data_IF_128344187833
#
_entry.id   IF_128344187833
#
_cell.length_a   1.000
_cell.length_b   1.000
_cell.length_c   1.000
_cell.angle_alpha   90.00
_cell.angle_beta   90.00
_cell.angle_gamma   90.00
#
_symmetry.space_group_name_H-M   'P 1'
#
loop_
_entity.id
_entity.type
_entity.pdbx_description
1 polymer ?
#
# COMPACT_ATOMS: atom_id res chain seq x y z
N UNK A 1 11.39 22.25 -11.93
CA UNK A 1 10.65 22.97 -11.14
C UNK A 1 9.42 21.65 -10.76
N UNK A 2 9.26 20.51 -11.61
CA UNK A 2 7.72 20.12 -11.50
C UNK A 2 7.95 19.10 -9.97
N UNK A 3 9.30 18.54 -9.43
CA UNK A 3 9.62 17.80 -8.48
C UNK A 3 8.78 18.64 -7.36
N UNK A 4 9.68 19.51 -7.55
CA UNK A 4 9.39 20.16 -5.77
C UNK A 4 8.04 21.15 -5.66
N UNK A 5 7.43 20.93 -7.04
CA UNK A 5 6.20 21.45 -6.75
C UNK A 5 4.86 20.43 -6.28
N UNK A 6 5.63 19.07 -6.68
CA UNK A 6 4.63 17.81 -6.20
C UNK A 6 4.92 17.75 -5.17
N UNK A 7 6.19 17.57 -4.29
CA UNK A 7 6.34 17.73 -3.06
C UNK A 7 6.12 18.61 -1.89
N UNK A 8 6.02 20.09 -2.58
CA UNK A 8 5.89 21.06 -2.13
C UNK A 8 3.80 21.32 -1.78
N UNK A 9 3.12 20.50 -2.95
CA UNK A 9 1.76 20.07 -3.31
C UNK A 9 1.08 19.19 -2.05
N UNK A 10 2.40 18.41 -1.84
CA UNK A 10 1.48 16.65 -1.12
C UNK A 10 1.14 17.31 0.39
N UNK A 11 -0.20 16.83 1.01
CA UNK A 11 -0.83 17.60 2.35
C UNK A 11 -0.29 16.74 3.19
N UNK A 12 -0.17 14.87 2.82
CA UNK A 12 0.68 14.30 4.11
C UNK A 12 1.88 14.70 4.53
N UNK A 13 2.64 14.87 3.34
CA UNK A 13 3.84 15.42 3.92
C UNK A 13 4.06 16.90 4.62
N UNK A 14 3.18 18.30 4.08
CA UNK A 14 3.16 19.20 4.95
C UNK A 14 2.54 18.71 6.27
N UNK A 15 1.68 18.05 6.75
CA UNK A 15 0.88 17.61 7.96
C UNK A 15 2.44 17.34 8.73
N UNK A 16 2.14 16.06 8.01
CA UNK A 16 4.06 15.32 8.68
C UNK A 16 5.12 16.05 9.09
N UNK A 17 5.22 17.12 7.72
CA UNK A 17 6.04 18.85 8.34
C UNK A 17 5.91 19.53 9.60
N UNK A 18 4.46 19.75 9.52
CA UNK A 18 3.88 21.14 10.59
C UNK A 18 4.03 19.58 11.99
N UNK A 19 3.84 18.63 11.89
CA UNK A 19 3.66 17.67 13.44
C UNK A 19 5.30 17.29 13.71
N UNK A 20 6.71 17.46 12.96
CA UNK A 20 7.94 17.31 12.89
C UNK A 20 8.43 18.69 13.57
N UNK A 21 8.18 19.45 13.21
CA UNK A 21 8.88 20.82 13.45
C UNK A 21 7.82 21.18 14.95
N UNK A 22 6.76 20.95 15.67
CA UNK A 22 6.29 20.73 16.80
C UNK A 22 6.66 19.66 17.64
N UNK A 23 7.22 18.80 17.29
CA UNK A 23 7.99 17.52 17.88
C UNK A 23 9.08 17.86 18.47
N UNK A 24 9.74 19.08 17.80
CA UNK A 24 11.18 19.27 17.55
C UNK A 24 11.50 20.02 19.04
N UNK A 25 9.86 20.91 19.02
CA UNK A 25 10.16 22.15 20.63
C UNK A 25 10.07 20.98 21.92
N UNK A 26 9.85 20.17 21.65
CA UNK A 26 9.98 19.04 22.89
C UNK A 26 11.09 18.10 22.51
N UNK A 27 11.48 17.80 21.74
CA UNK A 27 12.66 16.84 21.90
C UNK A 27 13.83 17.16 20.94
N UNK A 28 14.56 16.19 21.00
CA UNK A 28 15.83 16.41 20.08
C UNK A 28 16.01 14.90 19.34
N UNK A 29 15.90 14.95 18.46
CA UNK A 29 15.98 13.45 17.19
C UNK A 29 16.91 12.87 17.39
N UNK A 30 17.21 11.77 17.86
CA UNK A 30 18.39 10.53 18.04
C UNK A 30 18.63 9.82 16.20
N UNK A 31 19.96 10.15 15.81
CA UNK A 31 20.32 9.71 14.53
C UNK A 31 19.91 7.84 14.34
N UNK A 32 20.25 7.43 15.90
CA UNK A 32 20.03 5.95 16.15
C UNK A 32 18.92 5.08 15.90
N UNK A 33 17.43 6.69 16.29
CA UNK A 33 15.98 6.13 15.92
C UNK A 33 15.34 6.24 14.40
N UNK A 34 16.24 6.81 13.49
CA UNK A 34 15.79 6.68 11.64
C UNK A 34 16.62 5.52 11.24
N UNK A 35 15.47 4.58 10.76
CA UNK A 35 15.46 3.33 10.34
C UNK A 35 16.17 3.87 8.74
N UNK A 36 17.28 4.27 8.26
CA UNK A 36 18.36 4.56 7.03
C UNK A 36 18.10 2.97 6.11
N UNK A 37 17.86 1.81 6.68
CA UNK A 37 17.79 0.87 5.99
C UNK A 37 15.73 0.66 5.26
N UNK A 38 15.03 1.32 5.87
CA UNK A 38 13.61 1.44 5.59
C UNK A 38 13.60 2.33 4.59
N UNK A 39 14.40 3.27 4.58
CA UNK A 39 14.59 4.75 3.75
C UNK A 39 15.29 3.97 2.00
N UNK A 40 16.10 3.46 2.51
CA UNK A 40 17.22 3.08 1.28
C UNK A 40 16.01 2.24 0.74
N UNK A 41 15.38 1.31 1.15
CA UNK A 41 14.78 0.19 0.80
C UNK A 41 13.09 0.36 0.10
N UNK A 42 12.60 1.78 0.70
CA UNK A 42 11.44 2.58 0.23
C UNK A 42 12.31 3.53 -1.18
N UNK A 43 13.50 4.14 -1.04
CA UNK A 43 13.65 4.83 -2.64
C UNK A 43 13.53 3.56 -3.56
N UNK A 44 14.40 2.56 -3.10
CA UNK A 44 14.78 1.39 -4.14
C UNK A 44 13.12 1.05 -4.70
N UNK A 45 12.26 0.95 -4.03
CA UNK A 45 10.42 0.21 -4.23
C UNK A 45 10.29 1.46 -4.78
N UNK A 46 10.08 2.57 -4.57
CA UNK A 46 9.73 3.83 -5.46
C UNK A 46 10.54 3.72 -6.69
N UNK A 47 11.73 3.63 -6.77
CA UNK A 47 12.44 4.21 -8.07
C UNK A 47 12.08 2.53 -8.90
N UNK A 48 12.48 1.66 -8.73
CA UNK A 48 11.62 -0.10 -9.51
C UNK A 48 10.56 0.18 -9.76
N UNK A 49 9.34 0.75 -8.79
CA UNK A 49 7.70 1.23 -9.31
C UNK A 49 8.02 1.85 -11.22
N UNK A 50 8.60 3.14 -10.45
CA UNK A 50 8.36 4.15 -11.82
C UNK A 50 9.06 3.42 -13.07
N UNK A 51 10.45 2.57 -12.85
CA UNK A 51 10.90 2.22 -14.27
C UNK A 51 10.24 0.93 -14.51
N UNK A 52 8.82 0.35 -13.64
CA UNK A 52 7.92 -0.55 -14.21
C UNK A 52 6.59 0.03 -14.76
N UNK A 53 6.17 1.47 -14.36
CA UNK A 53 4.90 2.38 -14.80
C UNK A 53 5.95 3.12 -16.31
N UNK A 54 7.04 3.34 -16.42
CA UNK A 54 7.23 4.20 -17.62
C UNK A 54 7.33 2.97 -18.75
N UNK A 55 7.35 1.41 -18.23
CA UNK A 55 7.34 0.48 -19.29
C UNK A 55 6.27 0.10 -19.72
N UNK A 56 5.36 0.66 -18.95
CA UNK A 56 3.30 0.07 -19.28
C UNK A 56 2.92 -0.97 -19.17
N UNK A 57 3.76 -2.08 -18.29
CA UNK A 57 3.68 -2.95 -17.93
C UNK A 57 2.37 -3.25 -17.61
N UNK A 58 1.79 -2.76 -16.20
CA UNK A 58 0.14 -2.77 -16.22
C UNK A 58 -0.73 -2.27 -17.00
N UNK A 59 -0.50 -1.39 -17.69
CA UNK A 59 -1.24 -0.84 -19.07
C UNK A 59 -2.14 -2.14 -20.46
N UNK A 60 -0.43 -2.95 -20.41
CA UNK A 60 -0.52 -3.95 -21.17
C UNK A 60 -1.33 -4.93 -20.66
N UNK A 61 -1.10 -5.17 -19.01
CA UNK A 61 -1.86 -6.66 -18.25
C UNK A 61 -3.17 -6.19 -18.44
N UNK A 62 -3.46 -5.07 -17.92
CA UNK A 62 -5.03 -4.56 -17.88
C UNK A 62 -5.55 -4.60 -19.53
N UNK A 63 -5.36 -4.00 -20.53
CA UNK A 63 -5.47 -4.48 -21.80
C UNK A 63 -6.20 -5.64 -22.61
N UNK A 64 -4.90 -6.39 -21.82
CA UNK A 64 -5.39 -8.11 -22.62
C UNK A 64 -5.77 -8.79 -21.60
N UNK A 65 -6.40 -8.48 -20.54
CA UNK A 65 -7.34 -9.13 -19.46
C UNK A 65 -8.69 -8.79 -19.16
N UNK A 66 -8.46 -7.58 -19.91
CA UNK A 66 -10.23 -6.86 -20.26
C UNK A 66 -10.57 -7.35 -21.26
N UNK A 67 -9.95 -7.37 -22.66
CA UNK A 67 -10.69 -7.63 -24.17
C UNK A 67 -11.51 -9.63 -23.42
N UNK A 68 -11.13 -9.92 -22.56
CA UNK A 68 -11.64 -11.67 -22.23
C UNK A 68 -12.77 -11.29 -21.46
N UNK A 69 -13.33 -10.47 -20.62
CA UNK A 69 -14.26 -10.26 -20.00
C UNK A 69 -15.92 -10.04 -20.92
N UNK A 70 -16.31 -10.74 -20.45
CA UNK A 70 -17.87 -10.73 -21.01
C UNK A 70 -19.11 -10.51 -20.43
N UNK A 71 -19.21 -10.47 -19.43
CA UNK A 71 -19.86 -9.40 -18.34
C UNK A 71 -18.95 -9.07 -17.21
N UNK A 72 -19.74 -7.93 -16.43
CA UNK A 72 -19.39 -7.30 -15.19
C UNK A 72 -19.06 -7.87 -14.12
N UNK A 73 -19.33 -9.10 -13.80
CA UNK A 73 -19.28 -9.92 -12.94
C UNK A 73 -17.80 -10.28 -12.95
N UNK A 74 -17.63 -10.99 -14.12
CA UNK A 74 -16.33 -11.27 -14.80
C UNK A 74 -14.99 -9.78 -15.05
N UNK A 75 -15.34 -8.92 -15.18
CA UNK A 75 -14.63 -7.72 -15.48
C UNK A 75 -14.31 -7.69 -14.21
N UNK A 76 -14.55 -7.29 -13.34
CA UNK A 76 -14.61 -7.26 -11.43
C UNK A 76 -13.92 -7.47 -11.02
N UNK A 77 -14.18 -9.47 -11.37
CA UNK A 77 -12.93 -10.31 -10.80
C UNK A 77 -11.39 -10.01 -11.20
N UNK A 78 -11.49 -9.74 -12.53
CA UNK A 78 -10.21 -9.82 -13.18
C UNK A 78 -9.58 -8.54 -12.78
N UNK A 79 -10.25 -7.19 -12.68
CA UNK A 79 -9.82 -5.72 -12.15
C UNK A 79 -9.05 -6.24 -10.80
N UNK A 80 -9.72 -6.75 -10.17
CA UNK A 80 -9.43 -7.01 -8.26
C UNK A 80 -8.70 -8.06 -8.48
N UNK A 81 -8.27 -9.28 -8.93
CA UNK A 81 -7.36 -10.39 -9.33
C UNK A 81 -5.97 -9.40 -9.78
N UNK A 82 -6.42 -8.53 -10.64
CA UNK A 82 -5.16 -7.74 -11.93
C UNK A 82 -4.90 -6.58 -10.13
N UNK A 83 -5.74 -6.26 -9.33
CA UNK A 83 -5.29 -5.27 -8.32
C UNK A 83 -4.23 -5.69 -7.56
N UNK A 84 -4.81 -7.28 -6.58
CA UNK A 84 -4.12 -7.77 -5.91
C UNK A 84 -2.92 -8.37 -6.61
N UNK A 85 -2.56 -8.68 -7.38
CA UNK A 85 -1.01 -9.28 -8.18
C UNK A 85 -0.57 -7.84 -8.45
N UNK A 86 -0.71 -6.70 -8.80
CA UNK A 86 -0.44 -5.66 -9.17
C UNK A 86 0.20 -4.93 -8.06
N UNK A 87 -0.52 -4.88 -6.83
CA UNK A 87 -0.22 -4.08 -5.96
C UNK A 87 0.74 -4.95 -4.99
N UNK A 88 1.32 -6.34 -5.36
CA UNK A 88 2.55 -7.28 -4.68
C UNK A 88 3.37 -6.77 -5.49
N UNK A 89 4.01 -5.95 -6.61
CA UNK A 89 4.67 -5.39 -6.76
C UNK A 89 4.92 -3.75 -7.04
N UNK A 90 4.02 -3.27 -7.75
CA UNK A 90 3.95 -1.98 -7.71
C UNK A 90 3.24 -1.12 -6.49
N UNK A 91 3.19 -1.71 -5.17
CA UNK A 91 2.13 -0.43 -4.28
C UNK A 91 0.82 -0.28 -4.43
N UNK A 92 0.39 -0.45 -3.52
CA UNK A 92 -1.18 -0.24 -3.55
C UNK A 92 -1.10 1.10 -4.45
N UNK A 93 -0.81 2.51 -3.82
CA UNK A 93 -1.41 3.38 -4.31
C UNK A 93 -1.06 3.58 -6.13
N UNK A 94 -0.42 3.20 -6.35
CA UNK A 94 0.06 3.27 -7.98
C UNK A 94 -1.04 1.89 -8.35
N UNK A 95 -1.34 1.15 -7.92
CA UNK A 95 -2.33 0.10 -8.53
C UNK A 95 -3.84 0.60 -8.62
N UNK A 96 -4.13 1.47 -7.50
CA UNK A 96 -5.23 2.01 -7.54
C UNK A 96 -4.84 3.47 -8.15
N UNK A 97 -4.28 4.09 -8.77
CA UNK A 97 -3.80 5.51 -9.97
C UNK A 97 -4.28 4.54 -11.40
N UNK A 98 -3.73 3.59 -11.40
CA UNK A 98 -3.69 2.72 -12.63
C UNK A 98 -5.02 2.28 -12.74
N UNK A 99 -5.72 1.24 -12.44
CA UNK A 99 -6.84 0.69 -12.33
C UNK A 99 -7.96 0.92 -12.28
N UNK A 100 -8.38 1.90 -11.16
CA UNK A 100 -9.79 2.20 -11.45
C UNK A 100 -10.27 3.71 -12.24
N UNK A 101 -8.63 4.33 -12.80
CA UNK A 101 -9.25 5.27 -13.80
C UNK A 101 -9.70 4.05 -15.55
N UNK A 102 -8.84 3.52 -15.62
CA UNK A 102 -9.44 2.27 -17.01
C UNK A 102 -10.26 1.28 -16.45
N UNK A 103 -10.55 1.37 -15.47
CA UNK A 103 -12.24 0.04 -14.45
C UNK A 103 -13.46 1.25 -15.25
N UNK A 104 -13.30 2.73 -14.89
CA UNK A 104 -14.45 3.54 -14.51
C UNK A 104 -14.38 4.15 -16.16
N UNK A 105 -13.54 4.25 -17.16
CA UNK A 105 -13.66 4.23 -18.88
C UNK A 105 -14.55 3.40 -19.38
N UNK A 106 -14.44 2.68 -18.70
CA UNK A 106 -14.79 0.59 -19.54
C UNK A 106 -16.31 1.08 -18.83
N UNK A 107 -16.51 1.19 -17.70
CA UNK A 107 -17.92 1.33 -17.07
C UNK A 107 -18.99 2.66 -17.57
N UNK A 108 -18.44 3.88 -17.80
CA UNK A 108 -18.77 4.61 -17.77
C UNK A 108 -19.42 4.22 -19.19
N UNK A 109 -18.71 4.10 -20.36
CA UNK A 109 -18.88 3.73 -22.10
C UNK A 109 -20.02 2.48 -21.99
N UNK A 110 -20.19 1.74 -21.27
CA UNK A 110 -20.95 0.70 -21.04
C UNK A 110 -21.73 0.90 -19.66
N UNK A 111 -22.37 2.07 -19.05
CA UNK A 111 -23.29 2.09 -18.18
C UNK A 111 -23.52 0.66 -16.91
N UNK A 112 -22.21 0.66 -16.90
CA UNK A 112 -21.81 -0.35 -16.01
C UNK A 112 -21.46 0.05 -14.36
N UNK A 113 -22.11 -1.06 -13.26
CA UNK A 113 -21.81 -0.81 -11.81
C UNK A 113 -20.67 -0.43 -11.64
N UNK A 114 -20.22 0.68 -10.80
CA UNK A 114 -19.11 1.70 -10.57
C UNK A 114 -18.68 1.51 -9.02
N UNK A 115 -19.77 1.47 -8.13
CA UNK A 115 -19.32 1.63 -6.50
C UNK A 115 -18.67 0.00 -6.24
N UNK A 116 -19.12 -0.68 -6.35
CA UNK A 116 -18.91 -2.24 -5.49
C UNK A 116 -17.30 -2.47 -6.54
N UNK A 117 -17.50 -2.64 -7.73
CA UNK A 117 -16.37 -2.85 -8.11
C UNK A 117 -15.10 -1.84 -8.04
N UNK A 118 -15.64 -0.51 -8.27
CA UNK A 118 -13.77 0.33 -7.42
C UNK A 118 -13.97 0.21 -6.05
N UNK A 119 -14.59 0.40 -5.16
CA UNK A 119 -14.38 -0.32 -4.13
C UNK A 119 -13.40 -1.98 -3.78
N UNK A 120 -13.77 -3.16 -4.42
CA UNK A 120 -13.06 -4.05 -5.00
C UNK A 120 -11.69 -4.07 -5.33
N UNK A 121 -11.86 -3.45 -6.26
CA UNK A 121 -10.23 -2.66 -6.90
C UNK A 121 -9.39 -2.45 -5.67
N UNK A 122 -9.88 -1.17 -4.71
CA UNK A 122 -8.97 -0.72 -3.60
C UNK A 122 -8.65 -1.55 -2.52
N UNK A 123 -9.91 -2.57 -1.78
CA UNK A 123 -9.34 -3.83 -1.45
C UNK A 123 -8.80 -4.32 -1.72
N UNK A 124 -8.59 -4.99 -2.95
CA UNK A 124 -7.82 -6.15 -3.67
C UNK A 124 -6.33 -5.43 -3.61
N UNK A 125 -6.31 -4.05 -4.37
CA UNK A 125 -4.89 -3.49 -3.74
C UNK A 125 -3.99 -3.52 -2.30
N UNK A 126 -5.36 -2.94 -1.15
CA UNK A 126 -4.25 -3.22 -0.17
C UNK A 126 -4.19 -4.98 0.22
N UNK A 127 -5.06 -5.46 -0.28
CA UNK A 127 -4.69 -7.12 0.11
C UNK A 127 -3.58 -7.63 -0.75
N UNK A 128 -3.34 -7.04 -1.66
CA UNK A 128 -2.37 -7.70 -2.82
C UNK A 128 -0.51 -6.98 -2.17
N UNK A 129 -0.79 -5.61 -1.69
CA UNK A 129 0.25 -4.41 -1.23
C UNK A 129 0.68 -5.72 0.35
N UNK A 130 -0.10 -6.06 1.02
CA UNK A 130 -0.06 -6.52 2.55
C UNK A 130 0.65 -8.31 2.43
N UNK A 131 0.80 -8.73 0.95
CA UNK A 131 1.12 -10.16 0.96
C UNK A 131 2.65 -10.08 0.96
N UNK A 132 3.37 -8.67 0.12
CA UNK A 132 4.82 -8.84 0.11
C UNK A 132 5.19 -7.87 0.84
N UNK A 133 6.54 -7.88 1.49
CA UNK A 133 7.61 -7.16 2.49
C UNK A 133 7.68 -5.60 1.59
N UNK A 134 7.48 -5.63 0.47
CA UNK A 134 7.60 -4.21 -0.46
C UNK A 134 6.03 -3.85 -1.18
N UNK A 135 5.08 -4.60 -0.55
CA UNK A 135 3.88 -4.05 -1.39
C UNK A 135 3.49 -2.67 -0.40
N UNK A 136 3.86 -2.50 0.72
CA UNK A 136 3.80 -1.43 1.48
C UNK A 136 5.00 -0.81 2.64
N UNK A 137 5.17 0.34 2.07
CA UNK A 137 6.27 0.66 3.36
C UNK A 137 6.75 0.56 4.64
N UNK A 138 5.44 0.56 5.18
CA UNK A 138 5.21 -0.34 6.35
C UNK A 138 5.84 -1.73 6.80
N UNK A 139 5.23 -2.30 5.86
CA UNK A 139 5.64 -3.99 5.90
C UNK A 139 7.51 -3.65 5.77
N UNK A 140 7.96 -3.47 5.33
CA UNK A 140 9.57 -3.25 5.11
C UNK A 140 9.99 -2.56 6.35
N UNK A 141 9.54 -1.40 7.16
CA UNK A 141 9.75 -1.27 8.45
C UNK A 141 9.25 -2.70 9.41
N UNK A 142 8.73 -3.55 9.43
CA UNK A 142 8.34 -4.50 10.03
C UNK A 142 9.39 -5.67 9.87
N UNK A 143 9.70 -5.46 8.99
CA UNK A 143 10.67 -6.92 8.53
C UNK A 143 11.92 -6.57 9.00
N UNK A 144 12.28 -5.17 8.98
CA UNK A 144 13.94 -4.76 9.11
C UNK A 144 13.96 -4.56 10.98
N UNK A 145 12.91 -3.71 11.20
CA UNK A 145 12.66 -3.39 12.46
C UNK A 145 13.04 -4.94 13.74
N UNK A 146 12.42 -5.92 13.05
CA UNK A 146 12.22 -7.04 14.29
C UNK A 146 12.76 -8.05 13.43
N UNK A 147 13.62 -7.81 12.42
CA UNK A 147 15.20 -8.88 11.52
C UNK A 147 13.93 -10.23 11.18
N UNK A 148 12.47 -10.18 10.08
CA UNK A 148 11.76 -10.81 10.07
C UNK A 148 12.29 -11.81 9.37
N UNK A 149 12.24 -12.96 9.09
CA UNK A 149 13.09 -13.99 8.00
C UNK A 149 11.99 -14.08 6.82
N UNK A 150 12.31 -14.51 5.19
CA UNK A 150 11.61 -14.57 4.49
C UNK A 150 10.04 -15.74 5.03
N UNK A 151 10.26 -16.94 5.48
CA UNK A 151 9.59 -17.55 5.71
C UNK A 151 8.67 -16.95 6.65
N UNK A 152 9.16 -16.54 7.57
CA UNK A 152 8.36 -16.09 9.01
C UNK A 152 6.73 -14.65 8.23
N UNK A 153 7.88 -13.74 7.51
CA UNK A 153 6.91 -12.95 6.88
C UNK A 153 5.57 -13.21 6.30
N UNK A 154 5.87 -14.99 5.43
CA UNK A 154 5.05 -15.48 4.45
C UNK A 154 4.36 -16.20 5.16
N UNK A 155 4.68 -16.60 6.43
CA UNK A 155 3.62 -17.57 7.38
C UNK A 155 2.72 -16.44 7.96
N UNK A 156 3.02 -15.52 8.02
CA UNK A 156 1.59 -14.18 7.83
C UNK A 156 1.07 -13.74 7.45
N UNK A 157 1.74 -13.46 6.21
CA UNK A 157 1.25 -13.31 5.09
C UNK A 157 0.00 -14.32 4.04
N UNK A 158 0.39 -15.09 4.15
CA UNK A 158 -0.67 -16.17 3.20
C UNK A 158 -1.81 -16.26 3.85
N UNK A 159 -1.77 -16.26 4.91
CA UNK A 159 -3.16 -16.78 6.06
C UNK A 159 -4.37 -15.54 5.63
N UNK A 160 -3.34 -13.79 5.73
CA UNK A 160 -4.37 -13.08 5.99
C UNK A 160 -4.65 -12.96 4.07
N UNK A 161 -4.24 -13.50 3.00
CA UNK A 161 -4.58 -13.53 1.61
C UNK A 161 -5.17 -14.48 1.19
N UNK A 162 -5.39 -15.06 2.11
CA UNK A 162 -6.40 -16.47 1.27
C UNK A 162 -7.36 -15.92 2.06
N UNK A 163 -7.54 -15.33 3.55
CA UNK A 163 -9.01 -14.65 4.01
C UNK A 163 -9.45 -14.04 3.34
N UNK A 164 -8.43 -12.93 3.08
CA UNK A 164 -8.97 -11.78 2.24
C UNK A 164 -9.14 -12.08 0.31
N UNK A 165 -9.03 -13.09 0.49
CA UNK A 165 -9.27 -13.25 -1.21
C UNK A 165 -10.71 -14.04 -1.08
N UNK A 166 -11.25 -14.90 -0.05
CA UNK A 166 -12.59 -15.47 0.03
C UNK A 166 -13.68 -14.32 0.04
N UNK A 167 -13.34 -13.41 1.28
CA UNK A 167 -13.98 -11.73 1.46
C UNK A 167 -14.50 -11.17 -0.07
N UNK A 168 -12.90 -11.53 -0.75
CA UNK A 168 -13.09 -10.36 -1.96
C UNK A 168 -14.31 -11.18 -2.98
N UNK A 169 -14.02 -12.79 -2.97
CA UNK A 169 -14.58 -13.25 -3.95
C UNK A 169 -16.44 -13.49 -3.65
N UNK A 170 -16.58 -13.01 -2.13
CA UNK A 170 -17.95 -13.18 -1.92
C UNK A 170 -18.59 -12.02 -2.27
N UNK A 171 -17.86 -10.65 -1.74
CA UNK A 171 -18.54 -9.22 -2.61
C UNK A 171 -18.44 -9.15 -4.21
N UNK A 172 -17.35 -10.12 -4.75
CA UNK A 172 -17.94 -10.17 -6.34
C UNK A 172 -19.57 -10.78 -6.82
N UNK A 173 -19.60 -11.98 -6.42
CA UNK A 173 -20.77 -12.46 -6.00
C UNK A 173 -22.53 -11.13 -6.23
N UNK A 174 -22.28 -10.37 -5.31
CA UNK A 174 -22.91 -9.09 -5.17
C UNK A 174 -22.87 -8.28 -5.97
N UNK A 175 -22.00 -8.30 -6.66
CA UNK A 175 -21.79 -7.34 -8.72
C UNK A 175 -23.00 -7.46 -9.45
N UNK A 176 -24.01 -6.36 -9.34
CA UNK A 176 -25.28 -6.83 -10.74
C UNK A 176 -24.44 -6.98 -11.95
N UNK A 177 -24.48 -8.31 -12.51
CA UNK A 177 -24.23 -8.67 -13.70
C UNK A 177 -24.98 -8.34 -15.11
N UNK A 178 -24.45 -7.58 -15.48
CA UNK A 178 -24.72 -7.66 -17.30
C UNK A 178 -23.98 -7.78 -18.39
N UNK A 179 -24.05 -8.19 -19.33
CA UNK A 179 -23.50 -8.01 -20.20
C UNK A 179 -22.37 -7.09 -21.06
N UNK A 180 -21.18 -7.56 -21.48
CA UNK A 180 -20.34 -6.60 -21.70
C UNK A 180 -20.09 -6.94 -23.02
N UNK A 181 -20.09 -5.80 -24.17
CA UNK A 181 -19.57 -6.05 -25.58
C UNK A 181 -17.90 -6.37 -25.53
N UNK A 182 -17.56 -6.99 -26.59
CA UNK A 182 -15.69 -7.28 -26.66
C UNK A 182 -15.32 -5.93 -26.56
N UNK A 183 -14.00 -5.43 -26.08
CA UNK A 183 -13.78 -4.52 -26.07
C UNK A 183 -12.08 -4.68 -26.69
N UNK A 184 -12.12 -3.86 -28.08
CA UNK A 184 -10.89 -3.74 -29.04
C UNK A 184 -9.87 -3.61 -28.17
N UNK A 185 -8.75 -4.50 -28.82
CA UNK A 185 -7.21 -5.08 -28.42
C UNK A 185 -6.52 -3.55 -28.30
N UNK A 186 -6.08 -2.78 -27.75
CA UNK A 186 -5.25 -1.87 -28.55
C UNK A 186 -3.66 -2.91 -28.14
N UNK A 187 -2.79 -2.82 -28.94
CA UNK A 187 -1.32 -3.37 -29.22
C UNK A 187 -0.31 -2.56 -28.78
N UNK A 188 0.01 -2.69 -27.06
CA UNK A 188 0.84 -2.10 -26.82
C UNK A 188 2.01 -2.89 -26.77
N UNK A 189 3.26 -2.34 -27.15
CA UNK A 189 4.55 -3.31 -27.35
C UNK A 189 5.49 -2.61 -26.17
N UNK A 190 5.63 -4.24 -25.22
CA UNK A 190 6.97 -3.76 -24.07
C UNK A 190 8.05 -3.97 -24.57
N UNK A 191 9.48 -3.71 -23.91
CA UNK A 191 10.38 -3.39 -24.44
C UNK A 191 10.83 -4.34 -23.23
N UNK A 192 11.10 -5.69 -23.98
CA UNK A 192 11.39 -6.91 -22.91
C UNK A 192 12.69 -6.52 -22.61
N UNK A 193 13.53 -6.09 -22.91
CA UNK A 193 15.16 -6.49 -22.34
C UNK A 193 15.21 -5.43 -20.96
N UNK A 194 14.92 -3.97 -21.04
CA UNK A 194 14.45 -3.49 -19.97
C UNK A 194 13.74 -3.93 -19.04
N UNK A 195 12.47 -4.34 -18.96
CA UNK A 195 11.81 -5.46 -18.36
C UNK A 195 12.58 -6.15 -18.09
N UNK A 196 13.48 -7.27 -18.62
CA UNK A 196 14.26 -8.30 -17.35
C UNK A 196 14.96 -7.44 -16.39
N UNK A 197 15.85 -6.81 -16.98
CA UNK A 197 16.93 -5.98 -16.59
C UNK A 197 16.01 -5.69 -15.11
N UNK A 198 15.02 -5.02 -15.04
CA UNK A 198 14.40 -4.15 -13.72
C UNK A 198 13.68 -5.59 -12.99
N UNK A 199 13.35 -6.86 -13.58
CA UNK A 199 12.84 -7.77 -12.86
C UNK A 199 14.16 -8.03 -12.09
N UNK A 200 15.24 -8.28 -12.92
CA UNK A 200 16.69 -8.35 -11.91
C UNK A 200 17.14 -7.15 -10.95
N UNK A 201 16.66 -6.18 -11.08
CA UNK A 201 17.20 -5.44 -10.02
C UNK A 201 15.90 -5.36 -9.36
N UNK A 202 14.74 -5.92 -9.35
CA UNK A 202 13.79 -6.28 -8.43
C UNK A 202 14.02 -7.45 -7.44
N UNK A 203 14.77 -8.35 -8.11
CA UNK A 203 14.84 -10.14 -7.21
C UNK A 203 16.83 -9.36 -6.44
N UNK A 204 17.05 -8.47 -6.71
CA UNK A 204 18.15 -7.78 -5.78
C UNK A 204 17.73 -6.92 -5.23
N UNK A 205 16.76 -6.44 -4.98
CA UNK A 205 16.04 -5.54 -3.99
C UNK A 205 15.74 -6.32 -3.02
N UNK A 206 14.78 -7.68 -3.24
CA UNK A 206 14.35 -8.41 -2.49
C UNK A 206 15.41 -8.82 -1.17
N UNK A 207 16.87 -9.06 -1.55
CA UNK A 207 18.14 -9.12 -0.77
C UNK A 207 18.26 -8.13 0.20
N UNK A 208 17.78 -7.23 -0.16
CA UNK A 208 17.94 -5.81 0.40
C UNK A 208 17.25 -5.44 1.58
N UNK A 209 15.59 -5.80 1.00
CA UNK A 209 14.75 -5.86 1.96
C UNK A 209 14.84 -6.44 3.67
N UNK A 210 15.41 -8.08 2.94
CA UNK A 210 15.54 -9.09 4.28
C UNK A 210 17.17 -8.89 5.02
N UNK A 211 17.57 -7.78 4.73
CA UNK A 211 19.26 -7.34 5.02
C UNK A 211 20.36 -8.39 4.69
N UNK A 212 20.38 -9.30 3.63
CA UNK A 212 21.24 -10.06 3.57
C UNK A 212 22.06 -9.16 2.63
N UNK A 213 22.19 -8.00 1.86
CA UNK A 213 22.60 -6.73 1.62
C UNK A 213 22.10 -5.85 2.00
N UNK A 214 23.27 -4.84 2.39
CA UNK A 214 22.95 -3.52 2.87
C UNK A 214 21.89 -2.94 1.72
N UNK A 215 20.77 -2.37 2.65
CA UNK A 215 19.81 -1.41 1.55
C UNK A 215 20.25 -0.53 0.61
N UNK A 216 21.17 -0.05 1.03
CA UNK A 216 21.77 1.63 0.43
C UNK A 216 21.97 0.93 -1.13
N UNK A 217 22.38 -0.72 -1.30
CA UNK A 217 22.70 -1.16 -2.71
C UNK A 217 22.36 -1.15 -3.62
N UNK A 218 21.02 -2.01 -3.28
CA UNK A 218 20.13 -1.89 -4.38
C UNK A 218 19.39 -0.75 -4.66
N UNK A 219 19.38 0.49 -3.82
CA UNK A 219 18.71 1.48 -4.08
C UNK A 219 19.91 2.13 -4.99
N UNK A 220 20.79 2.39 -4.94
CA UNK A 220 22.19 3.11 -5.86
C UNK A 220 21.73 1.87 -7.51
N UNK A 221 21.58 0.93 -7.48
CA UNK A 221 21.28 -0.23 -8.74
C UNK A 221 20.22 0.17 -9.36
N UNK A 222 19.13 0.52 -8.33
CA UNK A 222 17.97 0.78 -8.82
C UNK A 222 17.92 2.41 -10.01
N UNK A 223 18.64 3.24 -8.42
CA UNK A 223 18.74 4.80 -9.58
C UNK A 223 19.41 4.37 -10.52
N UNK A 224 20.34 4.20 -10.41
CA UNK A 224 21.94 3.72 -11.56
C UNK A 224 20.40 3.70 -13.05
N UNK A 225 19.88 1.83 -12.64
CA UNK A 225 18.92 1.58 -13.77
C UNK A 225 18.22 2.61 -14.66
N UNK A 226 17.07 3.16 -13.53
CA UNK A 226 16.22 4.16 -14.07
C UNK A 226 17.38 5.26 -15.10
N UNK A 227 18.39 5.90 -14.61
CA UNK A 227 18.77 6.86 -14.87
C UNK A 227 19.45 6.60 -16.53
N UNK A 228 19.88 4.84 -16.65
CA UNK A 228 20.36 4.24 -17.73
C UNK A 228 18.79 4.47 -18.61
N UNK A 229 17.96 3.72 -17.99
CA UNK A 229 16.56 3.77 -18.93
C UNK A 229 16.03 4.92 -19.57
N UNK A 230 16.19 5.70 -18.72
CA UNK A 230 15.35 7.67 -18.86
C UNK A 230 15.79 8.08 -17.66
N UNK A 231 16.27 9.31 -17.45
CA UNK A 231 16.44 10.32 -16.79
C UNK A 231 15.42 10.98 -15.78
N UNK A 232 14.39 10.74 -16.78
CA UNK A 232 12.60 11.24 -16.47
C UNK A 232 12.68 10.43 -15.45
N UNK A 233 12.12 9.47 -16.04
CA UNK A 233 11.93 8.29 -14.44
C UNK A 233 12.19 8.97 -13.53
N UNK A 234 13.03 9.33 -12.88
CA UNK A 234 13.50 10.39 -11.59
C UNK A 234 12.60 11.22 -11.16
N UNK A 235 12.36 11.93 -12.10
CA UNK A 235 10.99 13.02 -11.97
C UNK A 235 9.91 12.52 -11.70
N UNK A 236 9.43 11.57 -11.64
CA UNK A 236 8.70 11.05 -11.49
C UNK A 236 7.97 9.99 -9.91
N UNK A 237 9.56 10.12 -9.45
CA UNK A 237 9.92 9.05 -7.92
C UNK A 237 8.89 9.51 -6.90
N UNK A 238 8.56 9.26 -5.88
CA UNK A 238 7.69 10.04 -5.33
C UNK A 238 8.18 10.29 -4.35
N UNK A 239 9.16 11.55 -3.86
CA UNK A 239 10.17 12.13 -2.96
C UNK A 239 9.07 12.35 -1.68
N UNK A 240 7.89 13.27 -2.04
CA UNK A 240 6.86 13.61 -1.37
C UNK A 240 6.74 12.22 0.27
N UNK A 241 6.67 11.07 -0.40
CA UNK A 241 6.70 9.97 0.43
C UNK A 241 8.11 9.62 1.01
N UNK A 242 9.26 9.47 0.56
CA UNK A 242 10.22 9.34 1.04
C UNK A 242 10.61 10.27 2.40
N UNK A 243 10.18 11.47 2.02
CA UNK A 243 10.03 12.83 3.02
C UNK A 243 9.03 12.61 4.35
N UNK A 244 8.09 12.07 3.86
CA UNK A 244 6.95 12.11 4.61
C UNK A 244 8.06 10.60 5.97
N UNK A 245 8.24 9.70 5.36
CA UNK A 245 8.72 8.56 6.37
C UNK A 245 10.06 9.27 7.00
N UNK A 246 10.89 9.96 6.37
CA UNK A 246 11.92 10.42 7.11
C UNK A 246 11.09 11.53 8.64
N UNK A 247 10.28 11.84 8.15
CA UNK A 247 9.65 13.13 8.99
C UNK A 247 9.00 12.47 9.93
N UNK A 248 8.36 11.17 9.87
CA UNK A 248 7.98 10.05 11.06
C UNK A 248 9.17 9.85 11.53
N UNK A 249 9.72 9.13 11.00
CA UNK A 249 10.83 8.78 12.32
C UNK A 249 11.68 9.63 12.86
N UNK A 250 11.86 10.76 13.04
CA UNK A 250 12.44 12.34 13.25
C UNK A 250 11.22 12.44 14.50
N UNK A 251 9.96 12.57 13.71
CA UNK A 251 8.66 12.70 14.73
C UNK A 251 8.63 11.76 15.97
N UNK A 252 8.68 10.53 15.54
CA UNK A 252 8.76 9.37 16.59
C UNK A 252 9.78 9.30 17.52
N UNK A 253 11.07 9.55 16.85
CA UNK A 253 12.13 9.92 17.75
C UNK A 253 11.75 10.97 19.01
N UNK A 254 11.24 11.79 18.88
CA UNK A 254 10.96 12.81 19.79
C UNK A 254 9.91 12.54 20.81
N UNK A 255 9.18 11.72 19.99
CA UNK A 255 7.83 11.53 21.05
C UNK A 255 8.06 10.44 22.02
N UNK A 256 9.01 9.55 21.00
CA UNK A 256 9.25 8.51 22.32
C UNK A 256 10.19 8.76 23.41
N UNK A 257 10.87 9.97 23.74
CA UNK A 257 11.01 10.58 24.80
C UNK A 257 10.43 11.35 25.80
N UNK A 258 9.03 11.74 25.47
CA UNK A 258 8.23 12.52 26.46
C UNK A 258 7.56 11.39 27.40
N UNK A 259 7.96 11.53 28.90
CA UNK A 259 7.48 10.37 29.43
C UNK A 259 5.48 9.77 29.15
N UNK A 260 5.03 11.22 29.21
CA UNK A 260 3.64 10.91 29.46
C UNK A 260 2.99 9.79 27.94
N UNK A 261 3.91 10.22 26.86
CA UNK A 261 3.02 9.67 25.54
C UNK A 261 3.57 8.11 26.10
N UNK A 262 4.93 7.43 26.47
CA UNK A 262 5.61 6.68 26.76
C UNK A 262 4.99 5.49 27.76
N UNK A 263 4.22 6.14 28.22
CA UNK A 263 3.69 5.61 29.57
C UNK A 263 1.76 5.20 29.17
N UNK A 264 1.78 6.53 28.71
CA UNK A 264 0.34 6.23 27.61
C UNK A 264 0.52 4.41 26.34
N UNK A 265 0.76 4.95 25.60
CA UNK A 265 1.36 3.65 24.67
C UNK A 265 1.93 2.28 25.15
N UNK A 266 2.36 2.53 26.35
CA UNK A 266 3.32 1.32 27.06
C UNK A 266 2.34 0.39 27.40
N UNK A 267 0.85 1.18 28.18
CA UNK A 267 0.01 0.42 28.49
C UNK A 267 -0.75 -0.16 27.75
N UNK A 268 -1.01 -0.09 26.52
CA UNK A 268 -1.70 -0.66 25.53
C UNK A 268 -1.13 -1.54 24.60
N UNK A 269 0.00 -1.72 25.25
CA UNK A 269 0.92 -2.44 24.71
C UNK A 269 1.89 -3.83 25.46
N UNK A 270 0.64 -4.51 26.32
CA UNK A 270 0.48 -5.74 27.45
C UNK A 270 0.60 -7.17 26.32
N UNK A 271 0.00 -7.29 25.23
CA UNK A 271 0.12 -8.42 24.65
C UNK A 271 -0.44 -8.33 23.50
N UNK A 272 0.00 -9.73 22.64
CA UNK A 272 -0.13 -9.27 20.77
C UNK A 272 -1.54 -8.88 19.71
N UNK A 273 -2.57 -9.29 21.27
CA UNK A 273 -3.79 -8.66 21.11
C UNK A 273 -4.04 -7.11 21.29
N UNK A 274 -3.42 -6.96 22.50
CA UNK A 274 -3.46 -5.54 23.00
C UNK A 274 -2.80 -4.46 21.57
N UNK A 275 -1.93 -5.24 20.77
CA UNK A 275 -1.30 -4.24 20.23
C UNK A 275 -1.62 -4.75 18.19
N UNK A 276 -2.32 -5.65 18.53
CA UNK A 276 -3.37 -5.99 17.26
C UNK A 276 -4.44 -5.08 17.01
N UNK A 277 -4.99 -4.85 18.13
CA UNK A 277 -6.42 -3.83 18.05
C UNK A 277 -5.66 -2.04 17.68
N UNK A 278 -4.88 -2.04 18.71
CA UNK A 278 -4.08 -0.67 18.49
C UNK A 278 -3.45 -0.23 17.66
N UNK A 279 -2.98 -1.01 16.49
CA UNK A 279 -2.38 -0.71 15.62
C UNK A 279 -3.75 -0.69 14.45
N UNK A 280 -4.66 -1.70 14.24
CA UNK A 280 -6.20 -1.57 13.75
C UNK A 280 -6.96 -0.05 14.45
N UNK A 281 -7.09 0.26 15.34
CA UNK A 281 -7.91 1.86 15.68
C UNK A 281 -7.09 2.84 15.58
N UNK A 282 -5.58 2.82 15.64
CA UNK A 282 -5.06 3.87 15.20
C UNK A 282 -5.08 4.15 14.06
N UNK A 283 -4.60 2.87 13.25
CA UNK A 283 -5.06 3.32 11.89
C UNK A 283 -5.90 3.92 10.91
N UNK A 284 -7.34 4.26 11.83
CA UNK A 284 -8.26 4.62 11.66
C UNK A 284 -7.92 6.18 11.69
N UNK A 285 -7.26 6.77 12.85
CA UNK A 285 -7.32 8.11 12.62
C UNK A 285 -5.53 8.95 12.09
N UNK A 286 -5.39 8.12 12.08
CA UNK A 286 -3.63 8.59 11.27
C UNK A 286 -2.71 7.71 10.27
N UNK A 287 -3.57 6.90 9.74
CA UNK A 287 -3.20 6.04 8.89
C UNK A 287 -2.49 4.83 9.07
N UNK A 288 -2.18 3.50 8.64
CA UNK A 288 -1.88 2.30 8.54
C UNK A 288 -0.17 2.96 8.87
N UNK A 289 0.13 3.64 7.70
CA UNK A 289 1.79 3.67 7.84
C UNK A 289 2.51 4.02 9.07
N UNK A 290 1.94 5.43 9.52
CA UNK A 290 2.96 6.20 10.62
C UNK A 290 2.07 5.12 12.37
N UNK A 291 0.86 4.90 12.15
CA UNK A 291 0.34 3.48 12.95
C UNK A 291 1.67 2.71 13.81
N UNK A 292 2.15 2.23 12.39
CA UNK A 292 2.78 1.34 12.68
C UNK A 292 4.11 1.57 13.05
N UNK A 293 4.67 2.78 12.54
CA UNK A 293 6.23 3.43 12.79
C UNK A 293 6.25 3.65 14.27
N UNK A 294 5.22 3.81 14.82
CA UNK A 294 4.78 4.61 16.22
C UNK A 294 5.14 3.35 16.95
N UNK A 295 3.85 2.39 16.62
CA UNK A 295 3.89 1.48 17.76
C UNK A 295 4.88 0.28 18.22
N UNK A 296 5.32 0.35 17.03
CA UNK A 296 6.76 -0.91 16.72
C UNK A 296 7.93 0.04 17.26
N UNK A 297 7.87 0.99 18.15
CA UNK A 297 8.68 1.22 18.83
C UNK A 297 8.47 1.13 20.29
N UNK A 298 7.23 0.89 20.48
CA UNK A 298 6.53 0.49 21.97
C UNK A 298 6.43 -1.36 22.07
N UNK A 299 6.62 -2.14 20.95
CA UNK A 299 6.05 -3.49 20.66
C UNK A 299 7.26 -4.13 20.20
N UNK A 300 7.09 -5.44 21.04
CA UNK A 300 7.98 -6.85 20.48
C UNK A 300 7.36 -8.11 19.56
N UNK A 301 5.84 -7.46 19.66
CA UNK A 301 5.02 -8.38 19.15
C UNK A 301 4.85 -8.13 17.33
N UNK A 302 5.52 -8.56 16.87
CA UNK A 302 6.11 -8.36 14.99
C UNK A 302 5.10 -9.06 14.18
N UNK A 303 4.31 -9.65 14.63
CA UNK A 303 3.13 -10.27 14.22
C UNK A 303 1.63 -9.50 13.82
N UNK A 304 1.49 -9.57 15.59
CA UNK A 304 0.35 -8.96 15.64
C UNK A 304 0.77 -7.03 15.32
N UNK A 305 1.49 -6.62 15.25
CA UNK A 305 1.83 -5.19 14.32
C UNK A 305 1.48 -5.34 12.92
N UNK A 306 2.28 -6.67 12.25
CA UNK A 306 1.89 -6.79 11.00
C UNK A 306 0.48 -6.72 10.37
N UNK A 307 -0.36 -7.81 10.63
CA UNK A 307 -1.36 -8.25 10.98
C UNK A 307 -2.62 -6.91 11.45
N UNK A 308 -2.31 -6.19 12.62
CA UNK A 308 -2.77 -5.45 12.54
C UNK A 308 -2.85 -4.27 11.84
N UNK A 309 -1.56 -3.67 11.34
CA UNK A 309 -1.43 -2.65 10.71
C UNK A 309 -1.86 -2.35 9.22
N UNK A 310 -1.82 -4.02 8.54
CA UNK A 310 -2.12 -4.18 7.25
C UNK A 310 -3.83 -4.48 7.13
N UNK A 311 -4.34 -5.01 8.32
CA UNK A 311 -6.12 -4.54 8.13
C UNK A 311 -6.22 -3.53 8.77
N UNK A 312 -5.81 -2.61 9.40
CA UNK A 312 -5.70 -1.78 9.63
C UNK A 312 -5.80 -0.39 8.62
N UNK A 313 -5.07 -0.81 7.50
CA UNK A 313 -5.26 -0.22 6.42
C UNK A 313 -7.13 0.00 5.37
N UNK A 314 -7.48 -1.18 5.96
CA UNK A 314 -9.23 -1.03 5.40
C UNK A 314 -10.07 0.04 6.72
N UNK A 315 -11.69 0.17 6.17
CA UNK A 315 -12.23 0.83 6.94
C UNK A 315 -11.85 2.38 6.33
N UNK A 316 -12.03 3.37 7.51
CA UNK A 316 -11.54 4.53 6.79
C UNK A 316 -11.16 5.34 5.63
N UNK A 317 -11.38 6.55 5.42
CA UNK A 317 -10.77 6.81 4.14
C UNK A 317 -9.64 7.27 4.70
N UNK A 318 -8.95 7.54 6.12
CA UNK A 318 -7.45 7.96 6.45
C UNK A 318 -7.04 6.55 6.91
N UNK A 319 -7.96 5.29 6.89
CA UNK A 319 -6.96 4.09 7.38
C UNK A 319 -5.91 3.92 6.74
N UNK A 320 -6.08 4.35 4.88
CA UNK A 320 -4.96 3.52 4.01
C UNK A 320 -4.49 5.04 3.09
N UNK A 321 -3.54 5.17 2.87
CA UNK A 321 -3.37 5.95 1.14
C UNK A 321 -4.17 5.55 0.22
N UNK A 322 -4.04 4.35 0.19
CA UNK A 322 -4.94 3.89 -1.14
C UNK A 322 -6.47 3.84 -0.42
N UNK A 323 -6.86 4.17 0.01
CA UNK A 323 -8.25 4.89 0.36
C UNK A 323 -8.81 6.15 0.18
N UNK A 324 -8.04 6.88 0.48
CA UNK A 324 -7.56 8.20 0.01
C UNK A 324 -7.53 8.48 -1.74
N UNK A 325 -6.76 7.80 -1.70
CA UNK A 325 -6.85 7.38 -3.46
C UNK A 325 -7.89 6.89 -4.51
N UNK A 326 -8.35 5.70 -3.84
CA UNK A 326 -9.70 5.33 -4.41
C UNK A 326 -10.81 6.28 -4.33
N UNK A 327 -11.15 6.97 -3.14
CA UNK A 327 -12.31 7.96 -2.81
C UNK A 327 -11.89 9.20 -3.97
N UNK A 328 -10.40 9.66 -4.41
CA UNK A 328 -10.29 10.80 -5.12
C UNK A 328 -10.36 10.35 -6.66
N UNK A 329 -9.66 8.94 -7.16
CA UNK A 329 -9.65 8.73 -8.31
C UNK A 329 -11.39 8.86 -8.78
N UNK A 330 -12.08 8.11 -7.79
CA UNK A 330 -14.08 7.76 -8.50
C UNK A 330 -14.13 9.12 -8.11
N UNK A 331 -14.31 10.29 -7.48
CA UNK A 331 -14.24 11.60 -7.73
C UNK A 331 -14.04 12.17 -9.00
N UNK A 332 -13.05 11.94 -9.42
CA UNK A 332 -12.12 12.33 -10.76
C UNK A 332 -13.24 11.79 -12.06
N UNK A 333 -13.18 10.40 -12.05
CA UNK A 333 -13.86 9.78 -13.17
C UNK A 333 -14.98 9.05 -12.89
N UNK A 334 -15.49 8.81 -11.80
CA UNK A 334 -17.09 8.51 -11.50
C UNK A 334 -17.96 8.79 -12.07
N UNK A 335 -19.54 8.43 -12.39
CA UNK A 335 -20.03 9.09 -13.05
C UNK A 335 -21.66 9.33 -11.73
N UNK A 336 -21.01 8.28 -11.10
CA UNK A 336 -22.56 8.10 -9.99
C UNK A 336 -21.99 9.39 -8.51
N UNK A 337 -23.11 9.40 -8.07
CA UNK A 337 -22.70 10.46 -6.81
C UNK A 337 -21.63 10.33 -5.95
N UNK A 338 -20.49 10.86 -5.74
CA UNK A 338 -19.83 11.39 -4.73
C UNK A 338 -20.09 10.67 -3.17
N UNK A 339 -21.56 11.38 -2.87
CA UNK A 339 -21.91 11.40 -1.58
C UNK A 339 -22.82 9.57 -1.67
N UNK A 340 -22.56 8.77 -2.56
CA UNK A 340 -23.26 7.37 -2.53
C UNK A 340 -22.46 6.79 -2.74
N UNK A 341 -21.34 6.96 -3.61
CA UNK A 341 -19.87 6.38 -3.47
C UNK A 341 -19.24 6.14 -2.16
N UNK A 342 -19.18 7.58 -1.23
CA UNK A 342 -18.72 7.43 -0.38
C UNK A 342 -18.79 6.45 1.14
N UNK A 343 -20.81 6.53 1.41
CA UNK A 343 -21.49 5.59 2.24
C UNK A 343 -21.34 4.18 1.66
N UNK A 344 -21.20 3.62 0.70
CA UNK A 344 -21.25 2.23 0.36
C UNK A 344 -19.80 1.62 0.37
N UNK A 345 -19.19 2.85 -0.17
CA UNK A 345 -17.47 2.58 0.05
C UNK A 345 -17.14 2.64 1.30
N UNK A 346 -17.32 3.08 2.44
CA UNK A 346 -17.13 3.11 3.85
C UNK A 346 -17.82 1.86 4.41
N UNK A 347 -19.36 1.76 4.62
CA UNK A 347 -19.74 0.37 4.67
C UNK A 347 -19.04 -0.60 4.25
N UNK A 348 -18.63 -0.53 3.24
CA UNK A 348 -18.04 -2.36 2.86
C UNK A 348 -16.43 -2.03 3.04
N UNK A 349 -15.85 -1.25 3.53
CA UNK A 349 -14.49 -0.91 4.08
C UNK A 349 -14.19 -1.43 5.36
N UNK A 350 -15.63 -0.76 6.14
CA UNK A 350 -15.62 -1.10 7.27
C UNK A 350 -16.18 -3.00 8.07
N UNK A 351 -16.92 -3.08 7.22
CA UNK A 351 -16.98 -4.86 6.93
C UNK A 351 -16.08 -5.38 6.99
N UNK A 352 -15.08 -5.32 5.31
CA UNK A 352 -13.89 -6.31 5.46
C UNK A 352 -13.00 -5.96 6.62
N UNK A 353 -13.03 -4.04 7.44
CA UNK A 353 -12.23 -4.19 8.58
C UNK A 353 -12.74 -5.49 9.75
N UNK A 354 -13.95 -5.18 10.02
CA UNK A 354 -14.46 -6.28 10.94
C UNK A 354 -14.22 -7.72 10.82
N UNK A 355 -14.19 -7.90 9.83
CA UNK A 355 -14.27 -9.63 9.41
C UNK A 355 -12.74 -10.09 9.48
N UNK A 356 -12.22 -9.26 9.03
CA UNK A 356 -10.64 -9.53 9.10
C UNK A 356 -10.54 -9.04 10.18
N UNK A 357 -10.56 -8.20 11.15
CA UNK A 357 -10.13 -8.10 12.92
C UNK A 357 -10.33 -9.18 13.38
N UNK A 358 -11.96 -10.15 13.40
CA UNK A 358 -12.43 -11.05 13.50
C UNK A 358 -11.30 -12.19 13.33
N UNK A 359 -11.07 -12.81 12.37
CA UNK A 359 -10.28 -13.82 12.02
C UNK A 359 -8.68 -13.51 12.09
N UNK A 360 -8.52 -12.13 12.11
CA UNK A 360 -7.37 -12.12 12.48
C UNK A 360 -6.40 -12.39 13.97
N UNK A 361 -7.90 -11.87 14.62
CA UNK A 361 -7.87 -12.15 16.28
C UNK A 361 -7.79 -13.66 16.52
N UNK A 362 -8.51 -14.73 16.14
CA UNK A 362 -8.36 -15.88 15.83
C UNK A 362 -6.95 -16.41 15.36
N UNK A 363 -6.18 -15.95 14.06
CA UNK A 363 -4.87 -16.48 13.52
C UNK A 363 -3.90 -15.96 14.74
N UNK A 364 -3.86 -14.94 15.89
CA UNK A 364 -3.02 -15.10 16.65
C UNK A 364 -3.49 -15.86 17.71
N UNK A 365 -4.51 -16.25 18.35
CA UNK A 365 -4.51 -17.81 18.73
C UNK A 365 -4.24 -19.44 18.46
N UNK A 366 -4.18 -19.39 17.30
CA UNK A 366 -3.83 -20.53 16.52
C UNK A 366 -2.44 -20.69 16.11
N UNK A 367 -1.85 -19.60 15.85
CA UNK A 367 -0.07 -19.64 14.95
C UNK A 367 0.81 -19.45 16.34
N UNK A 368 1.15 -20.33 16.74
CA UNK A 368 2.35 -19.93 17.75
C UNK A 368 3.68 -21.23 16.97
#
# INVERSE_FOLDING_TARGET
MTVIKNIAKDRILQITVVITIISLFFARPRIEDINFHTLYSILAMLTIIQIFSYLHVLDVLAYKLTASARSTRRLTAIFTILSIISAMFLTNDITVLTLIPLYLTIARRHHLPEILPVTLIGMGANIGAAFTPWGNPHNIFVVNRYNVSPIKFFSWSIPLLLVSLIIVLVFIFFVKDKPIPTVPLEDIRISIRPMLLTIAVSIFFFFGVFNIVPAYVPAIVAVILALIINPSIMLHVDYALLLTFTCFFIFISDIQQIPFIVTLISKTMFSEHSVFLTSIISSQFISNVPSTILIGKFTNFAEALFLGSNIGGFGSIVGSMANMLVFKSFVENGTVSKRKFFWVFSVLEFAGLIILTILGWIVLDFVI
#
